data_IF_020611851875
#
_entry.id   IF_020611851875
#
_cell.length_a   1.000
_cell.length_b   1.000
_cell.length_c   1.000
_cell.angle_alpha   90.00
_cell.angle_beta   90.00
_cell.angle_gamma   90.00
#
_symmetry.space_group_name_H-M   'P 1'
#
loop_
_entity.id
_entity.type
_entity.pdbx_description
1 polymer ?
#
# COMPACT_ATOMS: atom_id res chain seq x y z
N UNK A 1 11.09 -2.19 15.97
CA UNK A 1 10.78 -2.21 14.86
C UNK A 1 11.04 -0.55 13.98
N UNK A 2 11.23 -0.14 13.00
CA UNK A 2 11.42 1.07 12.62
C UNK A 2 9.66 1.53 12.24
N UNK A 3 9.26 2.26 12.53
CA UNK A 3 7.90 2.68 12.14
C UNK A 3 8.39 3.43 10.88
N UNK A 4 7.78 2.96 9.39
CA UNK A 4 8.25 3.48 8.31
C UNK A 4 6.99 4.62 8.25
N UNK A 5 7.04 5.67 7.87
CA UNK A 5 5.76 6.80 7.98
C UNK A 5 6.01 7.13 6.27
N UNK A 6 4.51 6.69 6.17
CA UNK A 6 3.71 6.79 4.73
C UNK A 6 3.17 8.24 4.76
N UNK A 7 3.37 8.84 2.74
CA UNK A 7 2.84 10.08 3.02
C UNK A 7 1.14 9.68 2.20
N UNK A 8 0.37 10.68 2.96
CA UNK A 8 -1.26 10.67 2.47
C UNK A 8 -1.06 10.66 1.16
N UNK A 9 -0.41 11.08 0.24
CA UNK A 9 -0.01 10.95 -1.33
C UNK A 9 0.00 9.07 -1.42
N UNK A 10 1.21 8.36 -0.86
CA UNK A 10 1.54 6.83 -0.73
C UNK A 10 0.44 6.06 -0.19
N UNK A 11 -0.50 6.77 0.63
CA UNK A 11 -1.78 5.89 0.83
C UNK A 11 -2.78 6.22 -0.09
N UNK A 12 -3.14 7.10 -0.40
CA UNK A 12 -4.42 7.08 -1.60
C UNK A 12 -3.70 6.93 -2.71
N UNK A 13 -2.87 6.79 -2.86
CA UNK A 13 -2.40 6.29 -4.59
C UNK A 13 -2.16 4.67 -4.43
N UNK A 14 -1.83 4.22 -3.37
CA UNK A 14 -2.51 2.58 -2.85
C UNK A 14 -3.80 1.79 -3.29
N UNK A 15 -4.02 2.44 -2.30
CA UNK A 15 -5.57 2.27 -2.15
C UNK A 15 -6.52 2.92 -3.68
N UNK A 16 -6.30 3.83 -4.21
CA UNK A 16 -6.89 3.93 -5.93
C UNK A 16 -6.00 2.84 -6.78
N UNK A 17 -5.30 2.48 -6.80
CA UNK A 17 -4.78 1.17 -7.46
C UNK A 17 -5.23 0.18 -7.45
N UNK A 18 -5.98 -0.04 -5.96
CA UNK A 18 -6.94 -1.67 -5.58
C UNK A 18 -8.23 -0.86 -6.05
N UNK A 19 -8.78 0.09 -5.84
CA UNK A 19 -10.01 0.37 -6.42
C UNK A 19 -9.93 0.73 -8.05
N UNK A 20 -8.93 0.81 -8.61
CA UNK A 20 -9.06 0.17 -10.02
C UNK A 20 -8.84 -1.10 -10.50
N UNK A 21 -8.73 -2.17 -9.44
CA UNK A 21 -9.01 -3.82 -9.87
C UNK A 21 -7.16 -4.39 -9.65
N UNK A 22 -6.27 -3.31 -9.25
CA UNK A 22 -5.13 -4.21 -8.80
C UNK A 22 -5.43 -5.55 -8.01
N UNK A 23 -4.26 -6.07 -8.10
CA UNK A 23 -4.20 -6.77 -6.51
C UNK A 23 -3.20 -6.14 -5.43
N UNK A 24 -3.94 -6.73 -4.15
CA UNK A 24 -3.40 -6.37 -2.81
C UNK A 24 -1.67 -6.54 -3.16
N UNK A 25 -2.00 -8.29 -3.64
CA UNK A 25 -0.35 -8.50 -3.90
C UNK A 25 0.64 -7.76 -4.43
N UNK A 26 -0.12 -7.29 -5.85
CA UNK A 26 1.10 -6.62 -7.00
C UNK A 26 0.95 -4.93 -6.56
N UNK A 27 0.43 -4.12 -6.08
CA UNK A 27 0.55 -3.06 -5.51
C UNK A 27 1.49 -2.98 -3.88
N UNK A 28 1.00 -3.74 -2.88
CA UNK A 28 1.89 -4.18 -1.85
C UNK A 28 3.29 -4.21 -2.48
N UNK A 29 3.86 -5.13 -3.21
CA UNK A 29 5.03 -5.36 -3.75
C UNK A 29 5.52 -4.37 -4.93
N UNK A 30 4.49 -3.25 -5.68
CA UNK A 30 5.19 -2.03 -5.96
C UNK A 30 5.53 -1.19 -5.08
N UNK A 31 4.67 -0.67 -3.91
CA UNK A 31 4.70 0.38 -3.25
C UNK A 31 5.96 -0.19 -2.17
N UNK A 32 6.61 -1.26 -2.20
CA UNK A 32 7.51 -1.84 -1.05
C UNK A 32 7.09 -1.82 0.29
N UNK A 33 5.52 -2.52 0.57
CA UNK A 33 4.84 -2.48 1.81
C UNK A 33 4.63 -4.02 2.07
N UNK A 34 4.42 -4.38 3.42
CA UNK A 34 3.74 -5.91 3.23
C UNK A 34 2.13 -5.55 3.39
N UNK A 35 1.49 -6.90 3.24
CA UNK A 35 -0.09 -6.79 2.98
C UNK A 35 -0.25 -6.80 4.32
N UNK A 36 0.85 -7.12 5.31
CA UNK A 36 0.07 -6.73 6.90
C UNK A 36 -0.15 -5.14 7.34
N UNK A 37 0.69 -4.11 6.65
CA UNK A 37 0.54 -2.90 6.78
C UNK A 37 -0.16 -2.23 5.64
N UNK A 38 -0.82 -2.91 4.58
CA UNK A 38 -2.09 -2.28 3.86
C UNK A 38 -3.27 -3.25 5.07
N UNK A 39 -3.37 -3.95 5.45
CA UNK A 39 -4.51 -3.98 6.58
C UNK A 39 -4.73 -3.81 7.77
N UNK A 40 -3.77 -2.79 8.45
CA UNK A 40 -3.43 -2.38 9.75
C UNK A 40 -3.32 -0.62 9.84
#
# INVERSE_FOLDING_TARGET
MRKIRFTEHQIIAVLKSVEAGRTVKDVCSEAAISEDSYYN
#
